data_IF_743476890331
#
_entry.id   IF_743476890331
#
_cell.length_a   1.000
_cell.length_b   1.000
_cell.length_c   1.000
_cell.angle_alpha   90.00
_cell.angle_beta   90.00
_cell.angle_gamma   90.00
#
_symmetry.space_group_name_H-M   'P 1'
#
loop_
_entity.id
_entity.type
_entity.pdbx_description
1 polymer ?
#
# COMPACT_ATOMS: atom_id res chain seq x y z
N UNK A 1 7.69 -21.11 -12.83
CA UNK A 1 6.04 -21.14 -11.94
C UNK A 1 6.61 -19.96 -10.84
N UNK A 2 7.73 -19.95 -10.10
CA UNK A 2 7.87 -18.83 -9.18
C UNK A 2 7.57 -17.43 -9.52
N UNK A 3 7.82 -17.15 -10.51
CA UNK A 3 7.50 -15.82 -11.40
C UNK A 3 6.23 -15.51 -10.94
N UNK A 4 5.30 -15.68 -12.05
CA UNK A 4 3.92 -15.85 -12.20
C UNK A 4 3.22 -15.93 -10.48
N UNK A 5 3.35 -16.48 -9.87
CA UNK A 5 3.21 -16.75 -8.59
C UNK A 5 3.05 -15.14 -7.80
N UNK A 6 4.50 -14.69 -7.80
CA UNK A 6 4.45 -13.99 -6.98
C UNK A 6 3.65 -12.41 -7.78
N UNK A 7 3.60 -12.39 -9.10
CA UNK A 7 2.90 -11.22 -9.59
C UNK A 7 1.66 -11.64 -8.87
N UNK A 8 0.81 -13.00 -9.16
CA UNK A 8 -0.74 -13.12 -8.50
C UNK A 8 -0.84 -12.80 -6.90
N UNK A 9 0.60 -12.94 -6.50
CA UNK A 9 0.13 -12.82 -4.92
C UNK A 9 0.31 -10.84 -4.36
N UNK A 10 1.43 -10.50 -5.36
CA UNK A 10 1.54 -9.02 -5.01
C UNK A 10 0.27 -8.37 -5.64
N UNK A 11 -0.56 -8.44 -6.94
CA UNK A 11 -2.07 -8.25 -6.99
C UNK A 11 -2.95 -8.42 -6.10
N UNK A 12 -3.05 -9.60 -5.50
CA UNK A 12 -4.18 -10.06 -4.47
C UNK A 12 -3.35 -9.00 -3.09
N UNK A 13 -2.01 -9.36 -3.24
CA UNK A 13 -2.29 -8.40 -1.50
C UNK A 13 -2.58 -6.54 -1.84
N UNK A 14 -2.45 -6.22 -3.60
CA UNK A 14 -2.91 -4.98 -3.62
C UNK A 14 -4.66 -5.04 -3.42
N UNK A 15 -5.40 -6.00 -3.99
CA UNK A 15 -6.67 -6.48 -3.70
C UNK A 15 -6.86 -6.17 -2.25
N UNK A 16 -6.03 -6.35 -1.50
CA UNK A 16 -7.18 -6.60 -0.15
C UNK A 16 -6.21 -5.38 0.55
N UNK A 17 -5.04 -4.89 0.43
CA UNK A 17 -4.96 -3.14 1.13
C UNK A 17 -5.97 -2.42 0.59
N UNK A 18 -6.67 -2.47 -0.71
CA UNK A 18 -7.47 -1.37 -0.94
C UNK A 18 -8.85 -2.26 -0.70
N UNK A 19 -9.32 -3.26 -0.16
CA UNK A 19 -10.63 -3.49 0.28
C UNK A 19 -10.09 -3.23 2.19
N UNK A 20 -9.22 -3.26 2.24
CA UNK A 20 -9.20 -2.69 4.07
C UNK A 20 -9.18 -1.16 4.12
N UNK A 21 -8.90 -0.19 3.24
CA UNK A 21 -9.15 1.11 3.27
C UNK A 21 -10.58 1.52 2.84
N UNK A 22 -11.28 1.00 1.84
CA UNK A 22 -12.37 0.89 1.48
C UNK A 22 -13.52 0.25 2.93
N UNK A 23 -12.77 -0.79 3.54
CA UNK A 23 -13.74 -0.96 4.99
C UNK A 23 -13.46 -0.02 5.95
N UNK A 24 -12.39 0.82 6.24
CA UNK A 24 -12.18 1.66 7.31
C UNK A 24 -12.80 3.07 7.37
N UNK A 25 -12.69 3.16 5.55
CA UNK A 25 -13.69 4.24 5.25
C UNK A 25 -15.23 3.91 5.34
N UNK A 26 -15.52 2.96 5.64
CA UNK A 26 -17.35 2.49 5.53
C UNK A 26 -17.56 2.57 7.07
N UNK A 27 -16.39 1.70 7.99
CA UNK A 27 -16.84 2.14 9.01
C UNK A 27 -16.29 3.16 9.85
N UNK A 28 -15.89 4.46 9.22
CA UNK A 28 -14.84 5.25 9.83
C UNK A 28 -13.61 4.53 10.92
N UNK A 29 -13.77 4.17 11.05
CA UNK A 29 -12.94 3.29 12.18
C UNK A 29 -11.02 3.17 11.42
N UNK A 30 -10.24 3.57 11.94
CA UNK A 30 -8.86 3.16 11.81
C UNK A 30 -8.58 4.03 10.26
N UNK A 31 -8.93 4.98 9.94
CA UNK A 31 -8.91 5.84 8.46
C UNK A 31 -7.80 6.32 8.44
N UNK A 32 -7.33 7.45 9.33
CA UNK A 32 -5.75 7.24 10.00
C UNK A 32 -4.78 6.79 9.32
N UNK A 33 -4.30 5.78 9.60
CA UNK A 33 -3.74 4.24 9.55
C UNK A 33 -3.97 3.87 8.20
N UNK A 34 -5.18 3.41 7.80
CA UNK A 34 -5.48 2.20 6.63
C UNK A 34 -4.72 2.35 5.44
N UNK A 35 -3.83 3.79 5.12
CA UNK A 35 -2.88 3.80 4.00
C UNK A 35 -1.60 2.47 4.53
N UNK A 36 -1.19 2.45 5.76
CA UNK A 36 -0.65 1.55 5.83
C UNK A 36 -0.64 0.16 5.53
N UNK A 37 -1.86 -0.29 5.11
CA UNK A 37 -1.89 -1.60 3.95
C UNK A 37 -1.30 -1.58 2.24
N UNK A 38 -1.23 -0.03 2.11
CA UNK A 38 -0.32 -0.38 0.90
C UNK A 38 1.06 -0.31 1.15
N UNK A 39 1.78 -0.50 2.47
CA UNK A 39 3.45 -0.97 2.85
C UNK A 39 3.54 -2.12 2.55
N UNK A 40 2.28 -3.45 2.69
CA UNK A 40 2.52 -4.81 2.59
C UNK A 40 2.95 -5.22 1.71
N UNK A 41 2.70 -5.07 -0.02
CA UNK A 41 3.39 -5.37 -1.13
C UNK A 41 4.63 -4.59 -0.77
N UNK A 42 5.29 -3.70 -0.59
CA UNK A 42 6.38 -3.37 -1.08
C UNK A 42 7.45 -4.44 0.25
N UNK A 43 6.96 -4.25 1.45
CA UNK A 43 7.53 -5.27 2.50
C UNK A 43 7.96 -6.26 2.12
N UNK A 44 6.90 -6.56 1.36
CA UNK A 44 7.37 -8.56 0.54
C UNK A 44 7.95 -8.33 -0.37
N UNK A 45 7.99 -8.11 -1.49
CA UNK A 45 9.04 -7.26 -2.61
C UNK A 45 10.50 -7.04 -1.77
N UNK A 46 10.48 -6.44 -1.00
CA UNK A 46 11.94 -6.16 -0.64
C UNK A 46 12.61 -7.21 0.60
N UNK A 47 11.46 -7.87 1.21
CA UNK A 47 12.09 -9.61 2.00
C UNK A 47 12.76 -10.31 1.14
N UNK A 48 11.20 -10.51 -0.19
CA UNK A 48 11.82 -11.57 -1.47
C UNK A 48 13.12 -10.91 -1.99
N UNK A 49 13.13 -9.91 -2.11
CA UNK A 49 14.34 -9.55 -3.16
C UNK A 49 15.92 -9.87 -1.92
N UNK A 50 15.92 -9.99 -0.66
CA UNK A 50 16.91 -9.76 0.25
C UNK A 50 17.24 -11.69 0.12
N UNK A 51 16.21 -12.58 -0.46
CA UNK A 51 16.34 -13.96 -0.67
C UNK A 51 16.63 -14.58 -1.77
N UNK A 52 16.76 -13.20 -2.60
CA UNK A 52 17.16 -14.41 -4.58
C UNK A 52 18.56 -13.35 -4.39
N UNK A 53 19.31 -14.37 -5.77
CA UNK A 53 20.47 -13.85 -6.18
C UNK A 53 20.09 -12.59 -6.81
N UNK A 54 21.85 -12.20 -6.86
CA UNK A 54 21.81 -10.44 -7.78
C UNK A 54 21.26 -9.95 -8.82
N UNK A 55 20.68 -11.47 -10.02
CA UNK A 55 20.31 -11.34 -10.99
C UNK A 55 18.77 -10.72 -11.26
N UNK A 56 17.80 -10.93 -10.21
CA UNK A 56 16.52 -10.52 -9.76
C UNK A 56 16.27 -9.55 -8.99
N UNK A 57 17.75 -9.27 -8.11
CA UNK A 57 17.05 -8.36 -6.63
C UNK A 57 17.09 -6.87 -7.64
N UNK A 58 17.28 -6.38 -8.64
CA UNK A 58 17.59 -5.00 -9.47
C UNK A 58 15.45 -4.85 -9.43
N UNK A 59 15.18 -5.85 -10.25
CA UNK A 59 13.87 -5.61 -10.74
C UNK A 59 12.43 -5.64 -9.51
N UNK A 60 12.96 -6.52 -8.19
CA UNK A 60 12.42 -6.54 -7.11
C UNK A 60 12.15 -5.43 -6.32
N UNK A 61 13.69 -4.64 -6.27
CA UNK A 61 13.59 -3.84 -5.95
C UNK A 61 12.78 -2.25 -6.26
N UNK A 62 12.94 -2.23 -7.19
CA UNK A 62 12.44 -1.24 -8.51
C UNK A 62 10.86 -1.40 -8.40
N UNK A 63 10.02 -2.37 -8.45
CA UNK A 63 8.93 -2.72 -7.96
C UNK A 63 8.23 -2.48 -6.31
N UNK A 64 9.27 -3.15 -5.38
CA UNK A 64 9.50 -1.94 -4.29
C UNK A 64 9.33 -0.84 -3.85
N UNK A 65 10.11 0.05 -4.50
CA UNK A 65 10.09 1.53 -4.33
C UNK A 65 8.72 1.74 -5.33
N UNK A 66 8.40 1.32 -6.55
CA UNK A 66 7.29 1.79 -7.24
C UNK A 66 6.18 1.62 -5.71
N UNK A 67 5.79 0.41 -5.28
CA UNK A 67 5.22 0.40 -3.83
C UNK A 67 4.85 0.81 -2.98
N UNK A 68 6.13 1.82 -2.99
CA UNK A 68 6.29 2.50 -1.34
C UNK A 68 5.69 4.02 -1.89
N UNK A 69 5.90 4.75 -3.10
CA UNK A 69 5.83 5.59 -3.73
C UNK A 69 4.29 5.61 -3.72
N UNK A 70 3.41 4.31 -4.28
CA UNK A 70 1.96 4.67 -4.19
C UNK A 70 1.71 4.54 -2.69
N UNK A 71 2.48 3.89 -1.45
CA UNK A 71 1.88 3.94 -0.50
C UNK A 71 1.94 5.35 0.05
N UNK A 72 2.85 6.29 -0.25
CA UNK A 72 3.06 7.41 -0.25
C UNK A 72 2.02 8.28 -0.14
N UNK A 73 1.44 8.55 -1.59
CA UNK A 73 0.73 9.20 -2.12
C UNK A 73 -0.47 8.63 -1.55
N UNK A 74 -1.02 7.60 -1.35
CA UNK A 74 -2.12 7.04 -0.74
C UNK A 74 -2.57 7.21 0.90
N UNK A 75 -1.42 7.66 1.36
CA UNK A 75 -1.39 7.84 2.95
C UNK A 75 -1.32 9.36 2.70
N UNK A 76 -1.05 10.32 1.81
CA UNK A 76 -1.06 12.05 1.75
C UNK A 76 -2.59 12.27 1.01
N UNK A 77 -3.15 11.12 0.17
CA UNK A 77 -4.54 11.79 0.05
C UNK A 77 -5.46 11.38 0.74
N UNK A 78 -5.15 10.22 2.01
CA UNK A 78 -6.35 9.64 3.30
C UNK A 78 -5.75 11.10 4.20
N UNK A 79 -4.65 11.23 4.39
CA UNK A 79 -4.59 12.57 5.10
C UNK A 79 -5.30 13.75 4.79
N UNK A 80 -5.38 14.41 3.40
CA UNK A 80 -5.73 15.14 2.63
C UNK A 80 -7.18 15.14 3.24
N UNK A 81 -8.31 13.97 2.91
CA UNK A 81 -9.45 14.42 2.95
C UNK A 81 -9.37 13.93 4.52
N UNK A 82 -8.84 13.65 5.45
CA UNK A 82 -9.38 13.67 6.93
C UNK A 82 -9.21 15.71 7.14
N UNK A 83 -8.02 15.92 6.54
CA UNK A 83 -8.36 17.57 7.22
C UNK A 83 -9.27 18.38 6.50
N UNK A 84 -9.72 17.29 4.95
CA UNK A 84 -11.07 18.79 4.29
C UNK A 84 -12.02 18.49 5.18
N UNK A 85 -12.69 17.03 5.70
CA UNK A 85 -13.56 16.60 6.83
C UNK A 85 -13.59 17.44 7.75
N UNK A 86 -12.47 17.36 8.97
CA UNK A 86 -12.23 18.13 9.55
C UNK A 86 -12.18 19.32 9.69
N UNK A 87 -11.67 20.39 8.62
CA UNK A 87 -12.46 21.84 8.27
C UNK A 87 -13.52 21.95 8.08
N UNK A 88 -14.46 21.36 7.59
CA UNK A 88 -15.94 20.72 6.99
C UNK A 88 -16.76 20.91 8.21
N UNK A 89 -16.27 19.81 9.51
CA UNK A 89 -16.68 20.15 10.99
C UNK A 89 -16.55 21.50 11.94
N UNK A 90 -15.55 21.91 11.44
CA UNK A 90 -14.96 23.15 11.97
C UNK A 90 -15.87 24.78 11.73
N UNK A 91 -16.34 24.56 10.37
CA UNK A 91 -16.87 25.32 9.97
C UNK A 91 -18.36 25.25 10.33
N UNK A 92 -19.24 24.54 10.36
CA UNK A 92 -20.61 24.46 11.15
C UNK A 92 -20.47 24.53 12.58
#
# INVERSE_FOLDING_TARGET
>A
MMFALKIICTWVLFAASCSAVWWSFRTEKLISISWLAFLLPAVFQFVTAFRIGPSRVKSLIVFGCINLVFAALVGASVWYLIQIANSYRRGR
#
